data_IF_465366205165
#
_entry.id   IF_465366205165
#
_cell.length_a   1.000
_cell.length_b   1.000
_cell.length_c   1.000
_cell.angle_alpha   90.00
_cell.angle_beta   90.00
_cell.angle_gamma   90.00
#
_symmetry.space_group_name_H-M   'P 1'
#
loop_
_entity.id
_entity.type
_entity.pdbx_description
1 polymer ?
#
# COMPACT_ATOMS: atom_id res chain seq x y z
N UNK A 1 -45.39 -47.77 -7.22
CA UNK A 1 -45.45 -46.39 -7.50
C UNK A 1 -44.46 -45.53 -6.46
N UNK A 2 -43.29 -45.07 -7.07
CA UNK A 2 -42.24 -44.80 -6.21
C UNK A 2 -42.35 -42.89 -7.05
N UNK A 3 -42.50 -42.46 -5.82
CA UNK A 3 -42.72 -40.97 -5.67
C UNK A 3 -41.19 -40.53 -5.84
N UNK A 4 -40.53 -39.74 -6.84
CA UNK A 4 -39.10 -39.08 -6.74
C UNK A 4 -39.08 -37.69 -6.29
N UNK A 5 -38.48 -37.42 -4.91
CA UNK A 5 -38.34 -36.34 -4.90
C UNK A 5 -37.26 -35.08 -5.53
N UNK A 6 -37.57 -34.59 -6.15
CA UNK A 6 -36.67 -33.61 -6.38
C UNK A 6 -36.60 -32.51 -5.68
N UNK A 7 -34.74 -32.43 -5.29
CA UNK A 7 -34.61 -31.26 -4.19
C UNK A 7 -34.04 -30.08 -5.86
N UNK A 8 -34.60 -29.14 -5.71
CA UNK A 8 -34.33 -27.69 -6.27
C UNK A 8 -33.21 -27.14 -5.62
N UNK A 9 -31.91 -27.47 -5.58
CA UNK A 9 -30.70 -26.48 -5.24
C UNK A 9 -30.80 -25.51 -5.82
N UNK A 10 -31.40 -24.39 -5.16
CA UNK A 10 -31.45 -22.87 -5.64
C UNK A 10 -29.48 -22.98 -5.73
N UNK A 11 -29.11 -21.90 -6.61
CA UNK A 11 -27.79 -21.37 -6.29
C UNK A 11 -27.90 -20.30 -5.24
N UNK A 12 -27.07 -20.32 -4.37
CA UNK A 12 -27.11 -18.98 -3.51
C UNK A 12 -26.20 -18.23 -3.88
N UNK A 13 -26.67 -16.76 -4.63
CA UNK A 13 -25.77 -16.00 -5.25
C UNK A 13 -25.15 -15.42 -4.14
N UNK A 14 -23.62 -15.71 -4.33
CA UNK A 14 -22.63 -15.16 -3.51
C UNK A 14 -22.76 -13.19 -3.86
N UNK A 15 -23.00 -12.71 -3.06
CA UNK A 15 -22.82 -11.06 -3.63
C UNK A 15 -21.75 -10.99 -3.21
N UNK A 16 -20.89 -10.99 -4.40
CA UNK A 16 -19.42 -10.10 -4.31
C UNK A 16 -20.12 -9.02 -3.48
N UNK A 17 -19.39 -8.26 -2.54
CA UNK A 17 -19.64 -6.73 -1.96
C UNK A 17 -18.82 -6.18 -3.03
N UNK A 18 -19.67 -5.25 -3.82
CA UNK A 18 -19.14 -4.36 -4.72
C UNK A 18 -18.30 -3.52 -3.83
N UNK A 19 -16.64 -3.41 -3.60
CA UNK A 19 -16.39 -2.17 -3.14
C UNK A 19 -16.22 -0.91 -3.89
N UNK A 20 -17.13 0.28 -3.25
CA UNK A 20 -17.30 1.28 -4.09
C UNK A 20 -17.00 2.38 -2.88
N UNK A 21 -15.17 3.58 -3.42
CA UNK A 21 -15.20 4.21 -2.89
C UNK A 21 -16.14 5.16 -2.41
N UNK A 22 -16.60 5.52 -1.25
CA UNK A 22 -17.27 6.86 -0.87
C UNK A 22 -16.41 7.95 -1.69
N UNK A 23 -17.79 8.71 -2.65
CA UNK A 23 -17.18 10.06 -3.22
C UNK A 23 -17.05 11.32 -2.30
N UNK A 24 -17.75 11.06 -0.86
CA UNK A 24 -17.34 12.41 -0.14
C UNK A 24 -15.66 12.12 0.58
N UNK A 25 -15.84 10.81 0.54
CA UNK A 25 -14.58 9.88 1.10
C UNK A 25 -13.08 10.55 0.17
N UNK A 26 -13.83 10.29 -1.19
CA UNK A 26 -12.72 10.66 -2.44
C UNK A 26 -12.38 11.98 -2.28
N UNK A 27 -13.18 13.01 -2.31
CA UNK A 27 -13.39 14.45 -2.31
C UNK A 27 -12.05 14.92 -1.34
N UNK A 28 -11.93 14.20 -0.07
CA UNK A 28 -11.70 14.93 0.84
C UNK A 28 -10.01 14.38 0.79
N UNK A 29 -10.21 12.81 -0.19
CA UNK A 29 -8.46 12.46 -0.41
C UNK A 29 -7.67 13.78 -1.40
N UNK A 30 -8.96 13.72 -2.13
CA UNK A 30 -8.33 14.69 -3.31
C UNK A 30 -7.78 15.97 -2.79
N UNK A 31 -8.58 16.83 -1.85
CA UNK A 31 -8.06 18.04 -1.24
C UNK A 31 -6.82 17.89 -0.40
N UNK A 32 -6.63 16.67 -0.10
CA UNK A 32 -5.32 16.48 0.92
C UNK A 32 -4.14 15.84 -0.09
N UNK A 33 -4.48 15.79 -1.09
CA UNK A 33 -3.53 15.00 -2.16
C UNK A 33 -2.04 16.07 -2.73
N UNK A 34 -2.62 17.46 -3.15
CA UNK A 34 -1.52 18.38 -3.22
C UNK A 34 -1.05 19.02 -2.26
N UNK A 35 -0.99 18.88 -1.07
CA UNK A 35 -0.70 18.99 -0.01
C UNK A 35 0.40 18.20 0.18
N UNK A 36 -0.09 16.74 0.42
CA UNK A 36 0.78 15.53 0.67
C UNK A 36 2.52 15.58 -0.81
N UNK A 37 2.02 15.89 -1.81
CA UNK A 37 3.01 15.85 -2.86
C UNK A 37 3.38 16.88 -2.82
N UNK A 38 3.23 18.39 -2.12
CA UNK A 38 4.28 19.34 -2.01
C UNK A 38 4.94 19.03 -0.42
N UNK A 39 4.51 17.66 0.30
CA UNK A 39 5.64 17.15 1.41
C UNK A 39 5.92 16.23 1.23
N UNK A 40 6.05 15.22 -0.18
CA UNK A 40 6.59 14.54 -0.30
C UNK A 40 7.87 14.55 -1.52
N UNK A 41 7.35 16.16 -2.29
CA UNK A 41 8.33 16.45 -2.97
C UNK A 41 9.79 16.44 -2.57
N UNK A 42 10.73 15.42 -3.17
CA UNK A 42 12.12 15.49 -2.50
C UNK A 42 12.74 16.95 -3.48
N UNK A 43 13.11 17.95 -3.01
CA UNK A 43 13.54 18.77 -4.11
C UNK A 43 14.78 18.29 -4.76
N UNK A 44 15.25 18.19 -6.04
CA UNK A 44 16.20 17.45 -6.47
C UNK A 44 17.80 17.70 -6.12
N UNK A 45 18.04 18.94 -5.29
CA UNK A 45 18.86 19.30 -5.17
C UNK A 45 19.15 19.32 -3.20
N UNK A 46 18.36 18.68 -2.47
CA UNK A 46 18.32 18.22 -1.06
C UNK A 46 19.28 16.90 -1.05
N UNK A 47 20.64 17.22 -1.70
CA UNK A 47 21.76 16.61 -0.83
C UNK A 47 21.78 16.72 0.41
N UNK A 48 22.13 15.67 1.15
CA UNK A 48 22.75 16.57 2.44
C UNK A 48 24.06 16.54 2.38
N UNK A 49 23.86 17.62 1.90
CA UNK A 49 25.47 18.40 1.92
C UNK A 49 25.82 19.66 2.51
N UNK A 50 25.46 19.65 4.02
CA UNK A 50 26.13 20.38 4.80
C UNK A 50 25.73 19.90 6.27
N UNK A 51 26.85 19.10 6.70
CA UNK A 51 27.23 18.83 8.03
C UNK A 51 27.18 20.11 8.62
N UNK A 52 27.35 21.69 8.51
CA UNK A 52 27.58 22.97 8.80
C UNK A 52 27.38 23.76 8.46
N UNK A 53 25.78 24.32 8.60
CA UNK A 53 25.05 25.64 8.20
C UNK A 53 23.90 25.42 7.97
N UNK A 54 22.89 25.87 8.43
CA UNK A 54 21.50 25.66 8.50
C UNK A 54 21.30 26.57 6.57
N UNK A 55 21.22 25.94 5.91
CA UNK A 55 20.80 25.71 4.76
C UNK A 55 19.24 26.68 4.52
N UNK A 56 19.07 27.88 3.89
CA UNK A 56 17.92 28.47 4.15
C UNK A 56 16.70 27.72 3.10
N UNK A 57 17.29 27.20 2.14
CA UNK A 57 16.33 26.20 1.77
C UNK A 57 15.63 25.10 2.09
N UNK A 58 16.90 24.37 3.27
CA UNK A 58 16.11 23.53 3.82
C UNK A 58 15.23 23.82 5.13
N UNK A 59 15.51 24.90 4.99
CA UNK A 59 14.73 25.83 6.62
C UNK A 59 13.19 26.27 5.38
N UNK A 60 13.02 26.46 4.51
CA UNK A 60 12.09 26.69 3.72
C UNK A 60 11.08 25.90 3.32
N UNK A 61 11.89 24.84 2.98
CA UNK A 61 10.67 23.69 2.66
C UNK A 61 10.56 23.20 3.97
N UNK A 62 11.32 22.88 5.30
CA UNK A 62 10.98 22.20 6.29
C UNK A 62 9.72 23.05 6.70
N UNK A 63 9.56 24.56 6.84
CA UNK A 63 8.28 25.71 6.67
C UNK A 63 7.25 24.90 5.72
N UNK A 64 7.11 25.00 4.95
CA UNK A 64 6.48 24.66 3.78
C UNK A 64 5.28 23.62 4.23
N UNK A 65 6.71 22.51 4.62
CA UNK A 65 5.69 21.01 5.24
C UNK A 65 5.21 21.34 6.05
N UNK A 66 5.77 21.61 7.26
CA UNK A 66 5.21 22.21 8.63
C UNK A 66 3.66 22.88 8.79
N UNK A 67 3.96 23.88 7.65
CA UNK A 67 2.11 24.59 7.28
C UNK A 67 1.30 23.77 6.85
N UNK A 68 1.92 23.09 5.58
CA UNK A 68 0.74 21.85 4.79
C UNK A 68 0.12 20.79 5.59
N UNK A 69 1.13 20.14 6.22
CA UNK A 69 1.16 18.75 6.23
C UNK A 69 0.62 18.50 7.64
N UNK A 70 -0.23 19.92 8.54
CA UNK A 70 -1.10 19.10 9.60
C UNK A 70 -2.31 19.03 8.91
N UNK A 71 -2.98 20.22 7.59
CA UNK A 71 -4.11 20.74 7.17
C UNK A 71 -4.33 19.00 6.41
N UNK A 72 -3.06 18.51 5.22
CA UNK A 72 -3.38 17.26 4.77
C UNK A 72 -3.61 15.92 5.83
N UNK A 73 -3.04 16.03 6.95
CA UNK A 73 -3.55 15.11 7.82
C UNK A 73 -4.91 14.84 8.19
N UNK A 74 -5.39 16.53 8.26
CA UNK A 74 -6.65 16.56 8.77
C UNK A 74 -7.66 16.66 7.89
N UNK A 75 -7.50 16.65 6.91
CA UNK A 75 -8.19 15.70 5.40
C UNK A 75 -8.40 14.32 5.49
N UNK A 76 -7.01 13.69 5.69
CA UNK A 76 -6.81 12.52 5.80
C UNK A 76 -7.57 11.81 6.82
N UNK A 77 -7.89 12.02 8.01
CA UNK A 77 -8.58 11.76 8.75
C UNK A 77 -9.90 11.60 8.90
N UNK A 78 -9.95 12.49 8.13
CA UNK A 78 -11.55 12.49 7.62
C UNK A 78 -12.58 11.47 6.58
N UNK A 79 -11.08 10.89 5.79
CA UNK A 79 -11.55 10.53 4.38
C UNK A 79 -11.70 9.11 4.86
N UNK A 80 -10.54 9.00 6.01
CA UNK A 80 -10.64 7.54 6.82
C UNK A 80 -11.54 7.25 7.93
N UNK A 81 -12.40 8.02 8.28
CA UNK A 81 -13.81 7.93 9.31
C UNK A 81 -14.63 7.37 8.51
N UNK A 82 -14.56 8.11 6.82
CA UNK A 82 -15.41 7.89 5.94
C UNK A 82 -14.82 6.63 5.06
N UNK A 83 -13.86 5.45 5.85
CA UNK A 83 -13.03 4.62 5.21
C UNK A 83 -12.36 4.36 3.77
N UNK A 84 -12.10 5.96 3.61
CA UNK A 84 -11.43 5.47 1.99
C UNK A 84 -10.18 4.91 1.99
N UNK A 85 -9.86 3.86 1.22
CA UNK A 85 -8.71 2.73 1.25
C UNK A 85 -7.29 3.24 1.18
N UNK A 86 -7.30 4.24 -0.16
CA UNK A 86 -5.91 5.08 -0.04
C UNK A 86 -5.54 5.96 1.20
N UNK A 87 -6.84 6.58 1.50
CA UNK A 87 -6.46 7.83 2.85
C UNK A 87 -6.07 6.91 3.96
N UNK A 88 -6.46 6.09 4.07
CA UNK A 88 -5.89 5.08 5.28
C UNK A 88 -4.50 4.47 5.47
N UNK A 89 -3.99 4.36 3.66
CA UNK A 89 -3.12 3.71 3.13
C UNK A 89 -2.30 5.18 3.86
N UNK A 90 -2.33 6.15 3.09
CA UNK A 90 -1.44 7.40 3.37
C UNK A 90 -1.54 7.81 4.63
N UNK A 91 -2.37 8.01 5.57
CA UNK A 91 -2.49 7.76 6.76
C UNK A 91 -1.48 7.21 8.15
N UNK A 92 -1.37 5.91 7.59
CA UNK A 92 -0.58 4.92 7.74
C UNK A 92 1.06 5.34 7.63
N UNK A 93 1.33 5.48 6.53
CA UNK A 93 2.29 6.27 5.79
C UNK A 93 2.98 7.62 7.03
N UNK A 94 2.18 8.11 6.96
CA UNK A 94 2.55 9.33 7.84
C UNK A 94 2.80 8.76 9.75
N UNK A 95 2.33 8.21 9.90
CA UNK A 95 2.68 7.38 11.26
C UNK A 95 3.48 6.77 10.94
N UNK A 96 3.73 6.15 10.07
CA UNK A 96 5.14 5.19 9.73
C UNK A 96 6.50 6.43 10.14
N UNK A 97 6.23 7.13 9.37
CA UNK A 97 7.42 8.48 9.34
C UNK A 97 7.55 9.10 10.57
N UNK A 98 6.70 9.84 11.17
CA UNK A 98 6.58 10.51 12.21
C UNK A 98 6.58 9.88 13.44
N UNK A 99 6.03 9.12 14.05
CA UNK A 99 5.97 8.49 15.31
C UNK A 99 6.91 7.53 15.64
N UNK A 100 7.38 7.80 17.23
CA UNK A 100 8.40 6.55 17.67
C UNK A 100 7.92 5.21 17.36
N UNK A 101 8.57 4.81 17.11
CA UNK A 101 9.25 3.24 16.25
C UNK A 101 8.16 2.30 17.65
N UNK A 102 7.97 2.27 18.67
CA UNK A 102 7.04 1.68 19.41
C UNK A 102 5.39 1.91 19.47
N UNK A 103 5.45 2.96 18.60
CA UNK A 103 3.74 3.67 18.48
C UNK A 103 3.36 2.89 17.01
N UNK A 104 4.26 2.87 16.05
CA UNK A 104 4.03 2.28 14.85
C UNK A 104 2.84 1.55 14.71
N UNK A 105 3.27 0.37 15.40
CA UNK A 105 2.49 -0.59 15.01
C UNK A 105 0.86 -0.79 15.38
N UNK A 106 0.93 0.04 16.92
CA UNK A 106 -0.71 0.28 16.72
C UNK A 106 -1.62 1.38 16.20
N UNK A 107 -0.63 2.60 15.42
CA UNK A 107 -1.27 3.13 15.28
C UNK A 107 -1.59 2.97 13.43
N UNK A 108 -0.59 2.49 12.97
CA UNK A 108 -0.01 2.07 11.12
C UNK A 108 -1.33 0.99 11.31
N UNK A 109 -0.91 -0.13 11.57
CA UNK A 109 -1.28 -1.55 11.38
C UNK A 109 -3.01 -1.82 11.09
N UNK A 110 -4.05 -1.12 12.02
CA UNK A 110 -5.10 -1.14 11.67
C UNK A 110 -5.17 -0.46 10.43
N UNK A 111 -5.46 0.96 10.24
CA UNK A 111 -5.61 1.17 8.94
C UNK A 111 -4.97 0.51 7.78
N UNK A 112 -3.68 -0.20 7.50
CA UNK A 112 -3.08 -0.39 6.91
C UNK A 112 -3.63 -1.87 6.35
N UNK A 113 -4.49 -2.90 7.73
CA UNK A 113 -5.19 -4.03 7.40
C UNK A 113 -6.57 -3.70 6.53
N UNK A 114 -7.46 -2.48 7.22
CA UNK A 114 -8.74 -1.68 6.83
C UNK A 114 -8.45 -1.55 5.16
N UNK A 115 -7.42 -0.89 4.60
CA UNK A 115 -7.14 -0.17 3.61
C UNK A 115 -6.66 -1.55 2.55
N UNK A 116 -6.15 -2.97 3.22
CA UNK A 116 -5.74 -4.40 2.15
C UNK A 116 -6.55 -4.99 2.28
N UNK A 117 -7.58 -5.09 3.11
CA UNK A 117 -9.15 -5.67 3.18
C UNK A 117 -9.91 -5.21 1.69
N UNK A 118 -10.05 -4.09 1.30
CA UNK A 118 -10.65 -3.10 0.09
C UNK A 118 -9.97 -4.00 -0.88
N UNK A 119 -9.13 -3.91 -0.94
CA UNK A 119 -8.33 -4.64 -2.14
C UNK A 119 -6.98 -3.86 -2.96
N UNK A 120 -6.48 -2.56 -1.82
CA UNK A 120 -5.74 -1.38 -2.42
C UNK A 120 -4.18 -2.45 -1.94
N UNK A 121 -3.39 -2.22 -3.62
CA UNK A 121 -2.27 -3.58 -3.28
C UNK A 121 -1.17 -2.50 -2.30
N UNK A 122 -1.25 -1.14 -2.03
CA UNK A 122 0.60 -0.52 -1.29
C UNK A 122 0.18 -0.87 0.00
N UNK A 123 -0.98 -1.10 0.63
CA UNK A 123 -0.50 -1.28 2.31
C UNK A 123 0.58 -3.38 2.41
N UNK A 124 -0.08 -3.70 1.41
CA UNK A 124 0.71 -5.11 1.55
C UNK A 124 2.34 -4.96 1.99
N UNK A 125 2.99 -4.45 1.57
CA UNK A 125 4.53 -3.83 1.34
C UNK A 125 4.72 -3.63 2.89
N UNK A 126 3.57 -2.82 3.67
CA UNK A 126 4.13 -1.81 4.77
C UNK A 126 3.82 -2.94 5.93
N UNK A 127 2.68 -3.39 5.95
CA UNK A 127 2.03 -4.76 6.50
C UNK A 127 3.30 -5.77 6.76
N UNK A 128 3.63 -6.26 5.66
CA UNK A 128 5.76 -6.66 5.48
C UNK A 128 6.36 -6.70 6.79
N UNK A 129 6.49 -5.06 6.51
CA UNK A 129 7.25 -4.98 7.64
C UNK A 129 7.01 -4.70 8.90
N UNK A 130 5.78 -3.71 9.14
CA UNK A 130 5.16 -3.14 10.86
C UNK A 130 4.48 -4.17 11.48
N UNK A 131 3.42 -5.02 10.78
CA UNK A 131 2.22 -5.41 11.25
C UNK A 131 2.29 -7.43 11.84
N UNK A 132 3.16 -7.21 12.27
CA UNK A 132 3.08 -8.56 13.20
C UNK A 132 2.46 -9.06 14.33
N UNK A 133 1.83 -10.01 14.45
CA UNK A 133 2.18 -11.14 13.76
C UNK A 133 1.08 -11.64 12.49
N UNK A 134 0.05 -10.53 12.42
CA UNK A 134 -1.10 -9.89 11.57
C UNK A 134 -0.04 -10.42 9.56
N UNK A 135 0.81 -10.42 9.15
CA UNK A 135 1.65 -10.43 8.04
C UNK A 135 2.32 -12.04 7.78
N UNK A 136 1.78 -12.85 8.77
CA UNK A 136 1.40 -14.24 8.88
C UNK A 136 0.36 -14.98 8.95
N UNK A 137 -0.35 -14.28 8.92
CA UNK A 137 -1.97 -14.54 9.21
C UNK A 137 -2.52 -15.53 8.11
N UNK A 138 -3.98 -15.77 8.00
CA UNK A 138 -4.59 -16.39 6.91
C UNK A 138 -5.06 -15.48 6.06
N UNK A 139 -5.62 -14.71 6.95
CA UNK A 139 -6.35 -13.08 6.43
C UNK A 139 -5.69 -12.06 5.59
N UNK A 140 -4.14 -12.39 6.28
CA UNK A 140 -3.50 -11.54 5.11
C UNK A 140 -2.99 -11.93 4.11
N UNK A 141 -2.99 -13.13 3.75
CA UNK A 141 -2.77 -14.39 2.55
C UNK A 141 -4.08 -13.76 1.65
N UNK A 142 -5.47 -14.10 2.16
CA UNK A 142 -6.76 -14.13 1.67
C UNK A 142 -6.75 -12.83 1.19
N UNK A 143 -6.36 -11.23 1.69
CA UNK A 143 -6.43 -10.15 1.49
C UNK A 143 -5.52 -9.77 0.05
N UNK A 144 -4.61 -10.61 0.42
CA UNK A 144 -3.59 -10.15 -1.27
C UNK A 144 -3.81 -11.16 -2.42
N UNK A 145 -4.41 -12.26 -2.30
CA UNK A 145 -5.33 -13.11 -3.21
C UNK A 145 -6.19 -12.21 -3.83
N UNK A 146 -7.06 -11.61 -3.12
CA UNK A 146 -8.13 -10.81 -3.67
C UNK A 146 -7.68 -9.46 -4.38
N UNK A 147 -6.03 -9.16 -4.32
CA UNK A 147 -6.07 -7.69 -4.69
C UNK A 147 -5.85 -7.71 -6.36
N UNK A 148 -5.80 -8.37 -7.16
CA UNK A 148 -5.82 -8.58 -8.66
C UNK A 148 -7.24 -8.24 -9.14
N UNK A 149 -7.80 -8.89 -8.75
CA UNK A 149 -9.51 -8.20 -9.02
C UNK A 149 -10.13 -6.84 -8.93
N UNK A 150 -8.98 -6.03 -7.84
CA UNK A 150 -9.73 -4.81 -7.53
C UNK A 150 -8.37 -3.88 -8.49
N UNK A 151 -7.80 -4.27 -9.13
CA UNK A 151 -6.80 -3.12 -9.92
C UNK A 151 -7.37 -2.12 -10.66
N UNK A 152 -8.74 -2.63 -11.36
CA UNK A 152 -9.37 -1.46 -12.40
C UNK A 152 -9.70 -0.34 -11.32
N UNK A 153 -10.30 -0.35 -10.19
CA UNK A 153 -11.23 0.56 -9.10
C UNK A 153 -9.74 1.50 -8.61
N UNK A 154 -8.83 0.67 -8.47
CA UNK A 154 -7.59 2.04 -8.02
C UNK A 154 -6.64 2.15 -8.80
N UNK A 155 -6.53 1.82 -10.16
CA UNK A 155 -5.73 2.39 -11.34
C UNK A 155 -6.12 4.22 -11.28
N UNK A 156 -6.52 4.88 -10.56
CA UNK A 156 -6.64 6.37 -10.80
C UNK A 156 -5.42 6.99 -9.66
N UNK A 157 -5.08 5.69 -8.22
CA UNK A 157 -4.52 6.14 -7.28
C UNK A 157 -3.35 6.02 -7.32
N UNK A 158 -2.68 5.99 -8.45
CA UNK A 158 -1.25 5.40 -8.63
C UNK A 158 -0.22 6.46 -9.86
N UNK A 159 0.64 6.87 -9.02
CA UNK A 159 1.51 6.30 -8.40
C UNK A 159 1.39 6.45 -6.88
N UNK A 160 1.78 5.25 -6.01
CA UNK A 160 1.77 5.79 -4.53
C UNK A 160 3.19 5.17 -4.08
N UNK A 161 3.45 6.16 -2.63
CA UNK A 161 4.67 6.20 -2.18
C UNK A 161 5.04 4.92 -1.14
N UNK A 162 6.17 4.25 -1.39
CA UNK A 162 6.49 3.46 -0.11
C UNK A 162 7.83 3.90 -0.10
N UNK A 163 8.29 3.01 1.39
CA UNK A 163 9.99 3.20 1.54
C UNK A 163 10.71 2.50 1.18
N UNK A 164 10.32 1.16 0.31
CA UNK A 164 11.13 -0.32 -0.31
C UNK A 164 10.26 -0.53 -1.30
N UNK A 165 10.37 -0.82 -2.49
CA UNK A 165 9.72 -1.91 -3.29
C UNK A 165 11.05 -2.93 -3.56
N UNK A 166 10.82 -4.35 -3.42
CA UNK A 166 11.73 -5.28 -3.64
C UNK A 166 11.74 -5.67 -4.97
N UNK A 167 10.68 -5.21 -5.56
CA UNK A 167 10.25 -5.70 -7.29
C UNK A 167 10.52 -4.66 -8.30
N UNK A 168 11.21 -3.36 -7.76
CA UNK A 168 11.24 -2.21 -8.56
C UNK A 168 12.70 -2.14 -8.62
N UNK A 169 13.27 -1.80 -10.09
CA UNK A 169 14.53 -1.45 -10.23
C UNK A 169 15.71 -0.32 -9.83
N UNK A 170 14.25 0.30 -9.86
CA UNK A 170 15.04 1.94 -9.08
C UNK A 170 14.92 2.03 -7.49
N UNK A 171 16.02 2.43 -7.22
CA UNK A 171 16.29 2.47 -5.70
C UNK A 171 16.49 3.68 -5.33
N UNK A 172 15.82 4.75 -4.56
CA UNK A 172 15.86 5.90 -4.20
C UNK A 172 17.24 5.73 -3.67
N UNK A 173 18.13 7.07 -3.29
CA UNK A 173 18.90 7.50 -2.78
C UNK A 173 18.92 8.04 -1.23
N UNK A 174 19.00 7.49 -0.37
CA UNK A 174 19.20 8.08 1.44
C UNK A 174 17.76 7.74 1.64
N UNK A 175 16.83 8.67 2.31
CA UNK A 175 15.53 8.46 3.02
C UNK A 175 14.58 8.70 2.15
N UNK A 176 14.73 9.18 0.68
CA UNK A 176 13.64 8.94 -0.16
C UNK A 176 13.13 8.12 -0.34
N UNK A 177 11.32 8.52 -0.21
CA UNK A 177 9.99 7.62 -0.44
C UNK A 177 10.17 7.26 -2.43
N UNK A 178 10.37 6.19 -2.05
CA UNK A 178 10.05 5.43 -3.68
C UNK A 178 8.06 5.60 -3.93
N UNK A 179 8.21 5.74 -5.56
CA UNK A 179 6.76 6.08 -5.76
C UNK A 179 6.48 4.67 -6.72
N UNK A 180 6.00 3.91 -6.71
CA UNK A 180 5.63 2.78 -7.33
C UNK A 180 4.46 3.00 -7.71
N UNK A 181 4.42 2.73 -9.18
CA UNK A 181 3.11 2.05 -9.85
C UNK A 181 2.39 1.23 -9.92
N UNK A 182 0.97 0.64 -10.06
CA UNK A 182 0.16 -0.25 -9.89
C UNK A 182 0.69 -1.41 -10.46
N UNK A 183 1.47 -1.69 -11.22
CA UNK A 183 2.34 -3.22 -12.01
C UNK A 183 3.52 -3.09 -10.79
N UNK A 184 4.00 -2.28 -9.89
CA UNK A 184 4.92 -2.63 -9.35
C UNK A 184 4.69 -3.18 -7.84
N UNK A 185 3.53 -2.70 -7.42
CA UNK A 185 2.66 -3.44 -6.00
C UNK A 185 2.03 -4.43 -6.07
N UNK A 186 1.11 -4.84 -7.22
CA UNK A 186 0.89 -5.71 -7.99
C UNK A 186 2.59 -7.32 -7.70
N UNK A 187 3.39 -6.63 -8.21
CA UNK A 187 4.99 -7.89 -8.50
C UNK A 187 4.91 -8.52 -7.09
N UNK A 188 4.64 -6.93 -6.07
CA UNK A 188 5.11 -7.31 -4.55
C UNK A 188 4.05 -8.37 -3.95
N UNK A 189 2.67 -8.12 -4.08
CA UNK A 189 1.86 -9.19 -3.90
C UNK A 189 1.72 -10.63 -4.00
N UNK A 190 2.53 -10.64 -5.55
CA UNK A 190 2.74 -12.04 -5.83
C UNK A 190 3.82 -12.84 -4.94
N UNK A 191 5.02 -11.67 -4.93
CA UNK A 191 5.80 -11.83 -4.13
C UNK A 191 5.92 -12.45 -2.81
N UNK A 192 5.35 -11.58 -2.35
CA UNK A 192 4.73 -11.89 -0.72
C UNK A 192 3.73 -13.21 -0.86
N UNK A 193 2.77 -13.22 -1.55
CA UNK A 193 2.05 -14.64 -1.68
C UNK A 193 3.07 -15.81 -1.78
N UNK A 194 4.33 -15.64 -2.21
CA UNK A 194 5.77 -16.99 -2.28
C UNK A 194 5.67 -17.11 -0.99
N UNK A 195 6.11 -16.06 -0.02
CA UNK A 195 6.58 -16.38 1.39
C UNK A 195 5.41 -17.33 2.10
N UNK A 196 4.00 -17.10 1.72
CA UNK A 196 2.88 -17.45 2.25
C UNK A 196 2.49 -18.86 2.31
N UNK A 197 2.77 -19.06 0.44
CA UNK A 197 2.37 -20.20 0.22
C UNK A 197 3.72 -21.09 -0.43
N UNK A 198 4.29 -21.95 0.30
CA UNK A 198 5.51 -22.81 -0.30
C UNK A 198 4.98 -23.65 -1.39
N UNK A 199 3.59 -24.13 -1.64
CA UNK A 199 3.44 -24.68 -2.65
C UNK A 199 3.14 -24.40 -3.74
N UNK A 200 3.08 -23.19 -4.05
CA UNK A 200 2.99 -22.41 -5.17
C UNK A 200 4.26 -21.43 -5.30
N UNK A 201 5.02 -21.56 -4.12
CA UNK A 201 6.44 -20.28 -4.15
C UNK A 201 7.08 -20.08 -5.69
N UNK A 202 6.90 -21.18 -6.55
CA UNK A 202 7.88 -20.98 -7.56
C UNK A 202 7.11 -20.21 -8.66
N UNK A 203 5.62 -20.77 -8.98
CA UNK A 203 4.44 -20.03 -10.00
C UNK A 203 4.55 -18.58 -9.52
N UNK A 204 4.33 -18.29 -8.48
CA UNK A 204 4.10 -16.54 -7.68
C UNK A 204 5.16 -15.82 -7.81
N UNK A 205 6.09 -16.56 -7.54
CA UNK A 205 7.50 -15.81 -8.33
C UNK A 205 7.77 -15.62 -9.42
N UNK A 206 7.37 -16.35 -10.52
CA UNK A 206 7.30 -16.14 -11.81
C UNK A 206 6.51 -14.93 -12.06
N UNK A 207 5.07 -15.03 -11.70
CA UNK A 207 4.08 -13.90 -11.93
C UNK A 207 4.62 -12.98 -11.32
N UNK A 208 5.42 -12.60 -10.44
CA UNK A 208 5.60 -11.57 -9.65
C UNK A 208 7.28 -10.64 -11.10
N UNK A 209 7.76 -11.51 -12.05
CA UNK A 209 8.66 -11.35 -12.62
C UNK A 209 7.80 -11.12 -14.08
N UNK A 210 7.00 -11.72 -14.30
CA UNK A 210 6.48 -11.54 -16.06
C UNK A 210 5.43 -9.89 -15.46
N UNK A 211 5.48 -9.44 -14.32
CA UNK A 211 4.32 -8.26 -14.03
C UNK A 211 5.27 -7.06 -14.49
N UNK A 212 6.59 -6.98 -14.11
CA UNK A 212 7.20 -6.41 -13.96
C UNK A 212 8.93 -6.42 -14.29
N UNK A 213 9.04 -7.56 -14.12
CA UNK A 213 10.55 -8.20 -14.64
C UNK A 213 11.10 -7.83 -12.81
N UNK A 214 10.45 -8.00 -11.84
CA UNK A 214 10.71 -8.20 -10.25
C UNK A 214 12.58 -8.64 -10.09
N UNK A 215 12.81 -7.89 -10.00
CA UNK A 215 14.03 -8.58 -9.46
C UNK A 215 14.73 -9.57 -8.15
N UNK A 216 13.83 -8.97 -7.55
CA UNK A 216 13.80 -9.82 -6.04
C UNK A 216 13.39 -11.02 -6.09
N UNK A 217 12.59 -11.47 -7.25
CA UNK A 217 11.95 -12.86 -7.05
C UNK A 217 12.62 -13.49 -8.51
N UNK A 218 13.33 -13.03 -8.93
CA UNK A 218 14.59 -13.55 -10.41
C UNK A 218 15.33 -14.27 -9.28
N UNK A 219 15.94 -13.27 -8.17
CA UNK A 219 17.35 -13.59 -7.40
C UNK A 219 16.72 -14.91 -6.23
N UNK A 220 15.62 -15.22 -5.85
CA UNK A 220 15.13 -16.35 -5.49
C UNK A 220 14.55 -17.63 -6.25
N UNK A 221 14.24 -17.48 -7.47
CA UNK A 221 13.73 -18.44 -8.24
C UNK A 221 15.31 -18.75 -9.12
N UNK A 222 16.61 -18.29 -8.77
CA UNK A 222 17.93 -18.76 -9.14
C UNK A 222 18.89 -18.98 -8.13
N UNK A 223 17.92 -19.13 -6.99
CA UNK A 223 18.80 -19.52 -5.61
C UNK A 223 18.15 -21.02 -5.56
N UNK A 224 18.82 -22.13 -5.74
CA UNK A 224 18.83 -23.14 -5.32
C UNK A 224 19.19 -23.80 -4.23
#
# INVERSE_FOLDING_TARGET
MASALFIVLTPVAAHALEVRIDPHADLLYRQALPLLEQADSPDDNSTLRTAIGVDPELNRQGRAMAQTLPTAVALLKKSVELGHPVAQYRLALYYTTYLPAAQIADAACPLLQASLKQGFAPPAVAIATWCQPYNASPAYREALEAIPGMATLYAPYFPQPTARLACSRSRPQGLQMQWGRQRDYQAEVYRLLSDLDPQHRQALLQKAVEINGCVAAQQRLTRR
#
